data_IF_481232789383
#
_entry.id   IF_481232789383
#
_cell.length_a   1.000
_cell.length_b   1.000
_cell.length_c   1.000
_cell.angle_alpha   90.00
_cell.angle_beta   90.00
_cell.angle_gamma   90.00
#
_symmetry.space_group_name_H-M   'P 1'
#
loop_
_entity.id
_entity.type
_entity.pdbx_description
1 polymer ?
#
# COMPACT_ATOMS: atom_id res chain seq x y z
N UNK A 1 12.57 9.46 -2.69
CA UNK A 1 11.19 8.29 -2.77
C UNK A 1 9.91 8.76 -3.16
N UNK A 2 8.93 8.66 -3.94
CA UNK A 2 8.29 8.62 -4.61
C UNK A 2 7.06 8.21 -4.02
N UNK A 3 5.87 8.68 -4.26
CA UNK A 3 4.26 8.06 -3.55
C UNK A 3 4.23 6.68 -4.53
N UNK A 4 4.82 6.58 -5.76
CA UNK A 4 4.44 5.53 -6.50
C UNK A 4 5.71 3.95 -6.20
N UNK A 5 6.73 4.62 -5.78
CA UNK A 5 7.99 3.86 -5.65
C UNK A 5 8.11 3.41 -4.01
N UNK A 6 7.30 3.91 -3.06
CA UNK A 6 7.02 3.50 -1.92
C UNK A 6 5.83 2.96 -1.61
N UNK A 7 4.04 2.90 -2.64
CA UNK A 7 3.53 2.25 -2.18
C UNK A 7 3.28 0.97 -3.38
N UNK A 8 4.22 0.81 -4.18
CA UNK A 8 4.59 0.12 -5.19
C UNK A 8 5.72 -1.04 -5.63
N UNK A 9 6.97 0.13 -5.67
CA UNK A 9 8.14 -0.73 -5.76
C UNK A 9 9.11 -0.91 -4.96
N UNK A 10 8.61 -0.27 -3.88
CA UNK A 10 10.37 -0.32 -2.66
C UNK A 10 9.65 -1.76 -1.85
N UNK A 11 11.16 -2.60 -2.70
CA UNK A 11 11.77 -3.79 -1.54
C UNK A 11 11.33 -3.77 -0.58
N UNK A 12 11.84 -2.87 0.18
CA UNK A 12 11.87 -3.25 1.75
C UNK A 12 10.56 -3.18 2.57
N UNK A 13 9.65 -3.00 1.69
CA UNK A 13 8.39 -2.80 2.32
C UNK A 13 7.36 -4.23 1.49
N UNK A 14 7.79 -5.11 0.56
CA UNK A 14 7.24 -6.27 0.33
C UNK A 14 6.51 -7.34 1.31
N UNK A 15 6.88 -7.29 2.77
CA UNK A 15 5.80 -8.09 3.74
C UNK A 15 4.80 -7.16 3.86
N UNK A 16 4.78 -5.69 3.82
CA UNK A 16 3.39 -4.69 3.74
C UNK A 16 2.37 -4.36 2.73
N UNK A 17 3.08 -4.73 1.47
CA UNK A 17 2.69 -4.85 0.07
C UNK A 17 1.96 -6.38 -0.04
N UNK A 18 2.19 -7.33 0.38
CA UNK A 18 2.09 -8.67 0.41
C UNK A 18 0.79 -8.84 0.97
N UNK A 19 0.49 -7.92 2.28
CA UNK A 19 -0.73 -7.58 3.01
C UNK A 19 -1.62 -6.82 2.81
N UNK A 20 -1.21 -5.50 1.32
CA UNK A 20 -2.26 -4.76 0.95
C UNK A 20 -3.37 -5.57 0.29
N UNK A 21 -2.00 -6.70 -0.68
CA UNK A 21 -2.12 -6.99 -1.87
C UNK A 21 -3.48 -8.13 -1.65
N UNK A 22 -3.06 -8.35 -0.17
CA UNK A 22 -4.47 -10.12 0.68
C UNK A 22 -5.77 -9.12 0.97
N UNK A 23 -5.49 -7.77 1.07
CA UNK A 23 -6.54 -7.60 1.66
C UNK A 23 -7.50 -6.62 0.49
N UNK A 24 -7.03 -5.96 -0.71
CA UNK A 24 -7.40 -5.11 -1.60
C UNK A 24 -7.39 -5.66 -2.89
N UNK A 25 -6.96 -7.47 -3.43
CA UNK A 25 -6.66 -7.65 -4.11
C UNK A 25 -5.71 -6.95 -5.62
N UNK A 26 -6.60 -6.79 -6.91
CA UNK A 26 -5.78 -6.69 -7.72
C UNK A 26 -5.63 -4.71 -7.57
N UNK A 27 -6.57 -4.42 -6.76
CA UNK A 27 -7.04 -2.63 -6.43
C UNK A 27 -5.37 -2.44 -5.72
N UNK A 28 -4.66 -3.53 -5.52
CA UNK A 28 -3.74 -2.94 -4.08
C UNK A 28 -2.02 -2.28 -5.59
N UNK A 29 -2.19 -3.11 -6.50
CA UNK A 29 -1.54 -2.74 -7.63
C UNK A 29 -1.77 -1.39 -8.15
N UNK A 30 -2.65 -0.58 -7.73
CA UNK A 30 -3.20 0.85 -8.41
C UNK A 30 -3.39 2.05 -7.75
N UNK A 31 -2.31 2.79 -8.15
CA UNK A 31 -2.02 3.95 -7.42
C UNK A 31 -3.37 4.84 -7.11
N UNK A 32 -4.10 5.03 -8.66
CA UNK A 32 -5.28 6.05 -8.07
C UNK A 32 -6.52 4.84 -7.02
N UNK A 33 -6.31 3.87 -7.25
CA UNK A 33 -7.47 3.21 -6.61
C UNK A 33 -6.87 3.24 -5.11
N UNK A 34 -5.67 2.96 -4.74
CA UNK A 34 -5.51 3.18 -3.02
C UNK A 34 -5.64 4.61 -2.87
N UNK A 35 -5.17 5.91 -3.36
CA UNK A 35 -5.54 6.77 -3.00
C UNK A 35 -6.90 7.61 -3.20
N UNK A 36 -7.92 6.63 -3.80
CA UNK A 36 -9.28 7.55 -4.20
C UNK A 36 -10.28 6.29 -3.68
N UNK A 37 -10.07 5.20 -3.79
CA UNK A 37 -11.07 4.45 -3.37
C UNK A 37 -11.59 4.40 -1.83
N UNK A 38 -12.54 4.81 -0.98
CA UNK A 38 -12.94 4.64 0.39
C UNK A 38 -12.51 3.33 0.75
N UNK A 39 -12.59 1.88 0.37
CA UNK A 39 -12.03 1.05 1.02
C UNK A 39 -10.55 0.76 1.21
N UNK A 40 -9.55 1.30 0.47
CA UNK A 40 -8.49 1.23 0.53
C UNK A 40 -8.04 2.28 1.54
N UNK A 41 -8.35 3.19 1.60
CA UNK A 41 -8.01 4.28 2.55
C UNK A 41 -7.27 3.30 3.71
N UNK A 42 -8.01 2.81 4.66
CA UNK A 42 -8.07 2.25 6.06
C UNK A 42 -6.71 1.32 5.64
N UNK A 43 -6.81 0.06 5.01
CA UNK A 43 -5.15 -0.44 4.63
C UNK A 43 -4.60 0.24 3.68
N UNK A 44 -4.11 1.50 3.29
CA UNK A 44 -3.11 1.96 2.97
C UNK A 44 -2.46 3.03 4.49
N UNK A 45 -3.48 3.38 5.26
CA UNK A 45 -3.00 4.04 6.50
C UNK A 45 -2.68 2.61 7.35
N UNK A 46 -2.81 1.37 7.44
CA UNK A 46 -2.29 0.48 7.83
C UNK A 46 -0.77 0.21 7.36
N UNK A 47 -1.02 0.51 6.00
CA UNK A 47 0.84 0.34 5.59
C UNK A 47 1.43 1.58 6.16
N UNK A 48 1.21 2.38 6.15
CA UNK A 48 1.82 3.36 6.21
C UNK A 48 2.31 3.33 7.65
N UNK A 49 1.35 2.56 8.19
CA UNK A 49 1.76 2.81 9.96
C UNK A 49 2.72 1.81 10.06
N UNK A 50 2.96 0.79 9.50
CA UNK A 50 3.67 -0.56 9.38
C UNK A 50 5.05 -0.14 8.86
N UNK A 51 5.42 0.64 7.76
CA UNK A 51 6.73 0.69 7.02
C UNK A 51 7.22 2.10 7.88
N UNK A 52 6.11 3.12 8.66
CA UNK A 52 7.08 4.00 9.40
C UNK A 52 7.88 3.89 10.79
N UNK A 53 7.35 2.16 11.34
CA UNK A 53 7.72 2.00 12.55
C UNK A 53 9.00 0.68 12.64
N UNK A 54 9.71 0.59 10.99
CA UNK A 54 10.30 -0.89 10.50
C UNK A 54 11.56 -0.39 10.36
#
# INVERSE_FOLDING_TARGET
ETVLHFMLECPAYTAAHYQLIKSLGRGACSLPFLLSHSKAIPEVLKYVNVTTKS
#
